data_IF_532815040757
#
_entry.id   IF_532815040757
#
_cell.length_a   1.000
_cell.length_b   1.000
_cell.length_c   1.000
_cell.angle_alpha   90.00
_cell.angle_beta   90.00
_cell.angle_gamma   90.00
#
_symmetry.space_group_name_H-M   'P 1'
#
loop_
_entity.id
_entity.type
_entity.pdbx_description
1 polymer ?
#
# COMPACT_ATOMS: atom_id res chain seq x y z
N UNK A 1 -5.56 -10.65 19.56
CA UNK A 1 -5.13 -9.35 20.04
C UNK A 1 -6.55 -8.90 21.18
N UNK A 2 -6.01 -8.22 22.50
CA UNK A 2 -6.75 -7.33 23.00
C UNK A 2 -7.88 -6.80 22.30
N UNK A 3 -8.76 -6.31 22.24
CA UNK A 3 -9.50 -5.41 21.73
C UNK A 3 -9.25 -4.24 21.81
N UNK A 4 -8.87 -3.83 22.75
CA UNK A 4 -8.48 -2.01 23.17
C UNK A 4 -7.58 -1.71 22.21
N UNK A 5 -6.36 -2.93 21.91
CA UNK A 5 -5.27 -2.57 21.16
C UNK A 5 -5.84 -2.58 19.78
N UNK A 6 -6.66 -3.38 19.30
CA UNK A 6 -7.24 -3.52 17.78
C UNK A 6 -8.17 -2.15 17.86
N UNK A 7 -8.49 -1.51 19.05
CA UNK A 7 -9.42 -0.22 18.24
C UNK A 7 -7.97 0.88 18.51
N UNK A 8 -7.23 1.05 19.01
CA UNK A 8 -6.74 1.74 19.10
C UNK A 8 -5.45 1.84 17.59
N UNK A 9 -5.19 0.68 17.37
CA UNK A 9 -4.20 0.27 15.81
C UNK A 9 -5.22 1.28 14.83
N UNK A 10 -7.10 0.63 14.96
CA UNK A 10 -7.67 1.24 13.64
C UNK A 10 -7.71 2.83 13.95
N UNK A 11 -7.81 3.41 14.71
CA UNK A 11 -8.72 5.00 15.29
C UNK A 11 -6.88 5.47 14.45
N UNK A 12 -5.78 5.41 15.07
CA UNK A 12 -4.42 5.36 14.73
C UNK A 12 -4.06 5.28 12.88
N UNK A 13 -4.73 3.96 12.52
CA UNK A 13 -4.66 4.14 10.96
C UNK A 13 -5.43 5.34 10.29
N UNK A 14 -6.64 4.65 10.75
CA UNK A 14 -7.29 6.00 10.14
C UNK A 14 -7.64 7.26 9.76
N UNK A 15 -6.92 7.53 11.16
CA UNK A 15 -6.26 9.15 11.45
C UNK A 15 -5.50 9.46 10.64
N UNK A 16 -4.44 8.76 10.23
CA UNK A 16 -2.77 8.78 9.55
C UNK A 16 -3.24 8.52 8.50
N UNK A 17 -4.16 8.39 7.57
CA UNK A 17 -4.92 7.97 6.11
C UNK A 17 -5.10 9.95 6.01
N UNK A 18 -5.78 10.73 6.65
CA UNK A 18 -6.24 11.92 6.35
C UNK A 18 -4.87 13.24 6.89
N UNK A 19 -3.70 12.54 7.16
CA UNK A 19 -2.43 13.23 7.20
C UNK A 19 -1.86 13.38 6.07
N UNK A 20 -0.69 13.80 5.95
CA UNK A 20 0.46 14.11 4.71
C UNK A 20 1.65 13.37 5.06
N UNK A 21 1.56 12.16 4.14
CA UNK A 21 2.89 11.45 4.59
C UNK A 21 3.63 11.61 3.30
N UNK A 22 4.84 11.58 3.71
CA UNK A 22 6.13 11.50 2.97
C UNK A 22 5.76 10.42 2.22
N UNK A 23 6.11 10.63 0.62
CA UNK A 23 6.51 9.46 -0.25
C UNK A 23 8.10 8.93 -0.15
N UNK A 24 8.00 7.63 0.06
CA UNK A 24 8.96 6.74 0.17
C UNK A 24 9.54 5.82 -0.67
N UNK A 25 9.93 5.58 -1.64
CA UNK A 25 10.49 4.61 -2.62
C UNK A 25 10.30 3.01 -2.37
N UNK A 26 10.77 3.06 -0.97
CA UNK A 26 10.78 1.90 -0.04
C UNK A 26 9.15 1.15 -0.37
N UNK A 27 8.67 2.19 0.27
CA UNK A 27 6.75 1.68 0.33
C UNK A 27 6.15 1.62 -0.93
N UNK A 28 6.19 2.89 -1.94
CA UNK A 28 6.02 2.59 -2.90
C UNK A 28 6.30 1.87 -4.25
N UNK A 29 7.45 1.23 -4.52
CA UNK A 29 8.47 0.46 -5.15
C UNK A 29 8.41 -0.80 -5.08
N UNK A 30 9.06 -1.17 -3.80
CA UNK A 30 9.45 -2.36 -2.66
C UNK A 30 8.64 -3.12 -2.76
N UNK A 31 7.40 -2.75 -2.01
CA UNK A 31 6.01 -3.53 -1.52
C UNK A 31 5.45 -4.23 -2.97
N UNK A 32 5.21 -3.35 -3.90
CA UNK A 32 4.64 -3.86 -5.47
C UNK A 32 5.73 -4.63 -5.65
N UNK A 33 7.09 -4.89 -5.76
CA UNK A 33 7.79 -5.18 -6.57
C UNK A 33 7.60 -6.75 -5.90
N UNK A 34 7.86 -6.90 -4.26
CA UNK A 34 7.77 -7.69 -3.57
C UNK A 34 6.19 -8.82 -3.44
N UNK A 35 5.80 -8.19 -3.72
CA UNK A 35 4.41 -8.74 -3.38
C UNK A 35 3.89 -9.41 -5.21
N UNK A 36 4.74 -8.69 -6.83
CA UNK A 36 5.09 -9.24 -7.84
C UNK A 36 5.65 -10.55 -7.52
N UNK A 37 6.88 -10.63 -6.74
CA UNK A 37 7.21 -12.05 -6.53
C UNK A 37 6.87 -12.81 -5.46
N UNK A 38 5.80 -12.83 -4.31
CA UNK A 38 5.49 -13.61 -4.15
C UNK A 38 3.87 -13.50 -4.63
N UNK A 39 3.39 -13.59 -5.64
CA UNK A 39 2.26 -14.02 -6.50
C UNK A 39 3.11 -15.11 -7.06
N UNK A 40 4.39 -14.84 -7.72
CA UNK A 40 4.68 -16.01 -8.48
C UNK A 40 4.88 -17.37 -7.57
N UNK A 41 5.30 -16.83 -6.37
CA UNK A 41 5.85 -18.42 -5.45
C UNK A 41 4.30 -18.96 -5.05
N UNK A 42 3.40 -17.95 -4.27
CA UNK A 42 2.05 -18.53 -3.80
C UNK A 42 1.22 -18.91 -5.18
N UNK A 43 0.72 -18.74 -6.28
CA UNK A 43 0.04 -18.90 -7.33
C UNK A 43 -0.70 -19.87 -7.13
N UNK A 44 -1.71 -20.62 -7.18
CA UNK A 44 -2.47 -21.81 -7.58
C UNK A 44 -1.39 -22.66 -8.87
N UNK A 45 -0.87 -23.90 -7.92
CA UNK A 45 -0.42 -24.46 -9.58
C UNK A 45 -1.79 -25.11 -10.65
N UNK A 46 -1.19 -25.72 -11.43
CA UNK A 46 -2.35 -26.03 -12.64
C UNK A 46 -3.31 -27.24 -11.93
N UNK A 47 -2.63 -28.03 -10.86
CA UNK A 47 -3.11 -29.11 -10.18
C UNK A 47 -4.48 -28.80 -9.37
N UNK A 48 -4.24 -27.12 -9.30
CA UNK A 48 -5.43 -27.13 -8.14
C UNK A 48 -7.13 -26.79 -8.98
N UNK A 49 -7.95 -27.17 -8.73
CA UNK A 49 -9.18 -26.88 -9.01
C UNK A 49 -9.91 -25.57 -9.44
N UNK A 50 -9.01 -24.31 -9.09
CA UNK A 50 -9.38 -22.88 -9.14
C UNK A 50 -8.99 -22.71 -10.85
N UNK A 51 -10.13 -22.48 -11.50
CA UNK A 51 -9.90 -21.82 -12.99
C UNK A 51 -9.10 -20.52 -12.85
N UNK A 52 -7.92 -20.53 -14.02
CA UNK A 52 -7.64 -19.23 -14.41
C UNK A 52 -8.79 -18.00 -14.65
N UNK A 53 -9.39 -18.20 -15.24
CA UNK A 53 -10.21 -16.96 -14.92
C UNK A 53 -10.95 -16.38 -14.21
N UNK A 54 -10.99 -17.25 -12.65
CA UNK A 54 -11.00 -16.59 -11.32
C UNK A 54 -9.79 -15.68 -11.16
N UNK A 55 -8.16 -16.65 -10.87
CA UNK A 55 -7.13 -15.53 -11.11
C UNK A 55 -7.30 -14.37 -11.75
N UNK A 56 -7.33 -14.21 -12.85
CA UNK A 56 -7.30 -12.74 -13.74
C UNK A 56 -8.64 -12.11 -12.85
N UNK A 57 -9.47 -12.46 -12.49
CA UNK A 57 -10.63 -11.67 -12.05
C UNK A 57 -10.19 -11.05 -10.35
N UNK A 58 -9.34 -11.67 -9.72
CA UNK A 58 -8.56 -11.03 -8.81
C UNK A 58 -7.72 -9.97 -9.10
N UNK A 59 -6.68 -9.99 -9.89
CA UNK A 59 -5.77 -9.39 -10.68
C UNK A 59 -6.75 -7.87 -10.71
N UNK A 60 -7.98 -8.12 -11.77
CA UNK A 60 -9.03 -7.53 -12.10
C UNK A 60 -9.14 -6.17 -10.72
N UNK A 61 -9.92 -7.22 -9.95
CA UNK A 61 -10.86 -6.65 -8.79
C UNK A 61 -9.40 -5.68 -7.79
N UNK A 62 -7.81 -6.27 -7.90
CA UNK A 62 -6.97 -5.76 -6.95
C UNK A 62 -6.70 -4.62 -7.97
N UNK A 63 -5.99 -4.32 -9.58
CA UNK A 63 -6.22 -2.79 -10.15
C UNK A 63 -7.34 -1.72 -10.02
N UNK A 64 -8.92 -2.46 -9.98
CA UNK A 64 -9.58 -1.66 -10.22
C UNK A 64 -10.25 -0.67 -8.48
N UNK A 65 -9.74 -1.71 -7.29
CA UNK A 65 -9.59 -0.98 -6.31
C UNK A 65 -8.53 0.10 -6.20
N UNK A 66 -7.11 -0.34 -6.76
CA UNK A 66 -6.00 0.78 -7.06
C UNK A 66 -5.99 1.60 -7.48
N UNK A 67 -7.00 1.95 -8.81
CA UNK A 67 -7.19 3.23 -9.26
C UNK A 67 -8.19 3.83 -8.54
N UNK A 68 -8.78 3.42 -7.60
CA UNK A 68 -10.24 3.78 -6.78
C UNK A 68 -9.77 4.34 -5.76
N UNK A 69 -8.71 4.07 -4.68
CA UNK A 69 -7.71 4.40 -4.04
C UNK A 69 -7.05 5.83 -4.63
N UNK A 70 -6.91 5.68 -5.90
CA UNK A 70 -5.48 6.57 -6.18
C UNK A 70 -6.30 7.86 -6.42
N UNK A 71 -7.79 7.78 -6.85
CA UNK A 71 -8.42 8.59 -8.00
C UNK A 71 -8.77 9.90 -6.96
N UNK A 72 -8.90 10.15 -5.65
CA UNK A 72 -9.01 11.30 -5.25
C UNK A 72 -7.55 11.51 -4.18
N UNK A 73 -6.59 11.08 -3.77
CA UNK A 73 -5.61 11.38 -3.32
C UNK A 73 -5.25 12.98 -3.62
N UNK A 74 -4.42 13.71 -3.16
CA UNK A 74 -4.01 14.97 -2.81
C UNK A 74 -2.59 14.36 -2.59
N UNK A 75 -2.13 15.71 -3.13
CA UNK A 75 -0.08 15.35 -3.55
C UNK A 75 0.00 16.91 -3.34
N UNK A 76 1.29 17.25 -2.02
CA UNK A 76 1.59 18.95 -2.12
C UNK A 76 2.87 18.60 -1.95
N UNK A 77 3.16 19.40 -2.32
CA UNK A 77 5.15 20.36 -2.56
C UNK A 77 5.17 20.71 -1.12
N UNK A 78 6.52 19.92 0.02
CA UNK A 78 6.46 20.89 1.27
C UNK A 78 7.77 21.06 0.98
N UNK A 79 8.18 22.39 1.46
CA UNK A 79 9.18 22.62 2.26
C UNK A 79 9.53 22.63 3.09
N UNK A 80 10.78 21.56 3.73
CA UNK A 80 10.96 20.77 5.03
C UNK A 80 12.44 21.52 5.27
N UNK A 81 12.35 22.31 6.85
CA UNK A 81 13.53 22.47 7.20
C UNK A 81 14.76 21.32 7.55
N UNK A 82 16.11 21.32 6.92
CA UNK A 82 16.72 20.25 7.18
C UNK A 82 17.86 20.42 7.76
N UNK A 83 18.11 22.06 8.10
CA UNK A 83 19.51 22.65 8.52
C UNK A 83 19.04 23.68 9.00
N UNK A 84 20.32 24.31 9.31
CA UNK A 84 21.20 25.71 9.18
C UNK A 84 22.15 25.31 8.10
N UNK A 85 22.43 26.47 7.62
CA UNK A 85 23.90 26.97 6.81
C UNK A 85 24.31 28.19 7.31
N UNK A 86 25.27 28.80 7.35
CA UNK A 86 26.08 30.09 7.48
C UNK A 86 26.68 29.88 6.41
N UNK A 87 25.93 31.13 5.43
CA UNK A 87 26.58 31.89 4.18
C UNK A 87 26.56 33.77 4.82
N UNK A 88 28.14 33.71 4.04
CA UNK A 88 28.66 34.75 4.74
C UNK A 88 28.25 35.53 6.40
N UNK A 89 28.54 34.98 7.33
CA UNK A 89 28.03 35.18 8.64
C UNK A 89 26.62 35.24 8.71
N UNK A 90 25.42 35.09 7.87
CA UNK A 90 23.93 35.07 8.41
C UNK A 90 24.18 33.57 8.50
N UNK A 91 22.79 32.88 9.65
CA UNK A 91 22.00 31.59 9.54
C UNK A 91 21.07 31.55 8.64
N UNK A 92 21.01 30.88 7.51
CA UNK A 92 19.97 30.44 6.21
C UNK A 92 19.39 28.84 6.56
N UNK A 93 18.06 29.10 6.74
CA UNK A 93 17.72 27.76 6.70
C UNK A 93 17.53 27.14 5.39
N UNK A 94 18.10 25.70 5.70
CA UNK A 94 18.34 25.13 4.52
C UNK A 94 16.86 24.30 4.19
N UNK A 95 15.87 24.11 3.02
CA UNK A 95 14.87 23.45 2.69
C UNK A 95 15.22 22.55 1.83
N UNK A 96 14.77 21.57 2.43
CA UNK A 96 14.69 19.93 1.26
C UNK A 96 13.13 19.91 0.99
N UNK A 97 12.83 20.26 -0.53
CA UNK A 97 11.91 19.61 -1.37
C UNK A 97 11.28 18.58 -0.64
N UNK A 98 10.62 17.88 -0.20
CA UNK A 98 9.81 16.91 -0.32
C UNK A 98 8.35 16.76 -0.87
N UNK A 99 8.22 15.68 -1.31
CA UNK A 99 6.98 15.35 -2.02
C UNK A 99 5.64 14.71 -0.69
N UNK A 100 4.68 14.96 -0.48
CA UNK A 100 3.93 14.90 0.25
C UNK A 100 2.30 13.91 -0.14
N UNK A 101 1.94 13.15 0.56
CA UNK A 101 0.85 12.28 -0.33
C UNK A 101 -0.13 12.55 0.83
N UNK A 102 -1.43 12.36 0.38
CA UNK A 102 -2.84 12.47 1.29
C UNK A 102 -3.53 11.30 0.91
N UNK A 103 -3.95 10.17 1.36
CA UNK A 103 -4.63 9.07 0.81
C UNK A 103 -6.54 9.34 1.35
N UNK A 104 -6.55 9.75 2.52
CA UNK A 104 -8.12 10.07 2.68
C UNK A 104 -9.01 9.06 2.49
N UNK A 105 -10.30 9.19 2.58
CA UNK A 105 -11.12 8.15 2.91
C UNK A 105 -11.49 7.27 1.29
N UNK A 106 -10.74 7.75 0.28
CA UNK A 106 -10.77 6.68 -0.83
C UNK A 106 -9.95 5.47 -0.50
N UNK A 107 -8.65 6.08 0.13
CA UNK A 107 -8.02 4.66 0.65
C UNK A 107 -7.93 3.67 1.60
N UNK A 108 -9.23 4.30 2.43
CA UNK A 108 -9.54 3.78 3.71
C UNK A 108 -10.76 2.91 3.04
N UNK A 109 -11.40 2.74 2.21
CA UNK A 109 -13.00 2.30 1.80
C UNK A 109 -12.57 1.22 0.69
N UNK A 110 -10.94 1.63 -0.41
CA UNK A 110 -10.45 0.50 -0.93
C UNK A 110 -9.60 -0.72 -0.16
N UNK A 111 -9.20 -0.04 0.83
CA UNK A 111 -8.50 -0.92 1.68
C UNK A 111 -9.95 -2.17 2.41
N UNK A 112 -10.77 -1.53 2.76
CA UNK A 112 -11.78 -2.33 3.12
C UNK A 112 -13.00 -3.53 2.15
N UNK A 113 -12.39 -3.14 0.95
CA UNK A 113 -12.80 -3.33 0.07
C UNK A 113 -11.73 -4.77 -0.55
N UNK A 114 -10.29 -4.29 -0.18
CA UNK A 114 -9.63 -5.51 -0.49
C UNK A 114 -9.74 -6.58 0.58
N UNK A 115 -10.16 -6.38 2.22
CA UNK A 115 -10.40 -7.33 2.66
C UNK A 115 -11.93 -8.29 2.24
N UNK A 116 -12.71 -7.24 2.17
CA UNK A 116 -14.25 -7.97 1.51
C UNK A 116 -13.95 -8.85 0.66
N UNK A 117 -13.08 -8.35 -0.54
CA UNK A 117 -13.18 -9.31 -2.01
C UNK A 117 -12.42 -10.74 -1.53
N UNK A 118 -10.87 -10.16 -0.48
CA UNK A 118 -10.66 -11.32 -0.12
C UNK A 118 -11.80 -12.67 0.48
N UNK A 119 -12.46 -12.17 1.63
CA UNK A 119 -13.25 -13.00 2.19
C UNK A 119 -14.43 -13.79 1.33
N UNK A 120 -15.39 -12.56 0.43
CA UNK A 120 -15.90 -12.92 -0.39
C UNK A 120 -15.73 -14.24 -1.37
N UNK A 121 -14.07 -13.78 -2.04
CA UNK A 121 -13.50 -14.90 -2.86
C UNK A 121 -13.01 -16.19 -2.37
N UNK A 122 -12.51 -16.46 -1.07
CA UNK A 122 -12.49 -17.52 -0.63
C UNK A 122 -13.88 -18.36 0.41
N UNK A 123 -14.57 -17.57 0.27
CA UNK A 123 -16.10 -18.05 0.57
C UNK A 123 -16.54 -18.82 -0.63
N UNK A 124 -16.72 -18.54 -1.76
CA UNK A 124 -16.82 -18.82 -3.40
C UNK A 124 -16.11 -20.16 -3.45
N UNK A 125 -14.89 -20.06 -3.21
CA UNK A 125 -13.89 -20.78 -3.58
C UNK A 125 -13.90 -22.59 -2.48
N UNK A 126 -14.57 -21.54 -1.13
CA UNK A 126 -14.52 -23.03 -0.51
C UNK A 126 -13.34 -23.11 0.24
N UNK A 127 -12.29 -21.97 -0.11
CA UNK A 127 -11.13 -21.93 0.89
C UNK A 127 -11.15 -21.55 2.47
N UNK A 128 -10.14 -22.70 3.20
CA UNK A 128 -10.55 -22.08 4.41
C UNK A 128 -9.41 -20.82 4.77
N UNK A 129 -10.27 -20.14 5.92
CA UNK A 129 -9.82 -18.89 6.06
C UNK A 129 -9.67 -19.22 7.63
N UNK A 130 -8.02 -18.80 7.85
CA UNK A 130 -7.73 -18.97 9.16
C UNK A 130 -7.93 -17.93 10.78
N UNK A 131 -7.87 -16.92 9.30
CA UNK A 131 -8.29 -15.46 10.61
C UNK A 131 -9.55 -14.55 10.65
N UNK A 132 -10.17 -14.29 11.54
CA UNK A 132 -11.32 -13.50 11.27
C UNK A 132 -11.07 -12.09 10.29
N UNK A 133 -12.04 -11.73 9.90
CA UNK A 133 -12.03 -10.68 8.98
C UNK A 133 -11.77 -9.54 10.31
N UNK A 134 -11.86 -9.01 11.23
CA UNK A 134 -11.23 -8.16 11.99
C UNK A 134 -9.47 -8.14 12.14
N UNK A 135 -8.83 -9.56 12.24
CA UNK A 135 -7.36 -9.96 12.91
C UNK A 135 -7.41 -9.47 10.81
N UNK A 136 -7.71 -9.91 10.24
CA UNK A 136 -7.23 -9.62 9.00
C UNK A 136 -7.01 -8.02 8.24
N UNK A 137 -7.91 -7.39 9.10
CA UNK A 137 -8.04 -5.86 8.76
C UNK A 137 -6.99 -5.17 9.73
N UNK A 138 -6.47 -5.89 10.92
CA UNK A 138 -5.96 -5.06 11.71
C UNK A 138 -4.31 -5.49 11.03
N UNK A 139 -4.59 -6.57 10.85
CA UNK A 139 -2.93 -7.32 10.40
C UNK A 139 -2.67 -6.64 8.95
N UNK A 140 -3.12 -6.39 8.13
CA UNK A 140 -3.14 -5.44 6.89
C UNK A 140 -2.92 -3.89 7.29
N UNK A 141 -3.48 -3.56 7.84
CA UNK A 141 -3.45 -1.56 8.15
C UNK A 141 -2.06 -1.59 9.35
N UNK A 142 -1.32 -3.05 10.26
CA UNK A 142 -0.55 -2.50 10.89
C UNK A 142 1.05 -2.50 9.42
N UNK A 143 0.69 -3.67 8.31
CA UNK A 143 1.61 -3.28 7.47
C UNK A 143 1.62 -2.26 7.13
N UNK A 144 0.49 -1.55 6.79
CA UNK A 144 1.03 -0.27 5.89
C UNK A 144 1.48 1.00 6.62
N UNK A 145 1.18 0.47 8.21
CA UNK A 145 2.04 1.69 9.14
C UNK A 145 3.28 1.23 9.35
N UNK A 146 3.85 -0.05 8.91
CA UNK A 146 5.23 -1.28 9.51
C UNK A 146 5.39 -1.19 8.88
N UNK A 147 6.63 -0.76 7.84
CA UNK A 147 7.05 -1.16 6.58
C UNK A 147 7.38 -2.54 6.11
N UNK A 148 8.45 -2.72 7.88
CA UNK A 148 9.20 -4.38 7.70
C UNK A 148 7.39 -5.66 7.60
N UNK A 149 6.66 -5.41 8.23
CA UNK A 149 5.87 -6.19 8.65
C UNK A 149 4.91 -6.29 6.92
N UNK A 150 4.71 -5.63 5.76
CA UNK A 150 4.65 -5.80 4.25
C UNK A 150 5.44 -7.12 3.84
N UNK A 151 6.53 -7.57 4.37
CA UNK A 151 7.43 -8.49 4.51
C UNK A 151 7.20 -9.62 4.80
N UNK A 152 6.27 -9.82 5.90
CA UNK A 152 5.87 -11.15 6.43
C UNK A 152 5.09 -11.85 5.32
N UNK A 153 6.18 -13.37 5.43
CA UNK A 153 5.55 -14.13 4.32
C UNK A 153 3.93 -14.54 4.60
N UNK A 154 3.12 -14.96 3.86
CA UNK A 154 1.62 -15.32 4.01
C UNK A 154 1.52 -16.34 3.62
N UNK A 155 0.98 -17.27 4.76
CA UNK A 155 0.56 -18.47 3.93
C UNK A 155 -0.76 -19.33 4.07
N UNK A 156 -0.61 -20.57 3.56
CA UNK A 156 -2.44 -21.22 3.54
C UNK A 156 -2.68 -20.80 2.37
N UNK A 157 -4.19 -21.46 2.48
CA UNK A 157 -4.81 -21.45 0.83
C UNK A 157 -5.56 -19.99 0.21
N UNK A 158 -5.14 -18.99 1.08
CA UNK A 158 -5.79 -17.58 0.38
C UNK A 158 -4.50 -16.62 -0.15
N UNK A 159 -3.15 -17.21 0.48
CA UNK A 159 -2.21 -16.16 0.64
C UNK A 159 -1.90 -15.30 -0.74
N UNK A 160 -2.21 -16.41 -2.08
CA UNK A 160 -1.93 -15.91 -3.55
C UNK A 160 -3.14 -14.60 -3.88
N UNK A 161 -4.67 -14.81 -3.38
CA UNK A 161 -5.10 -13.77 -3.08
C UNK A 161 -4.71 -12.71 -2.48
N UNK A 162 -4.15 -12.94 -1.42
CA UNK A 162 -3.87 -11.30 -0.47
C UNK A 162 -2.71 -10.73 -0.91
N UNK A 163 -2.01 -11.35 -1.71
CA UNK A 163 -0.62 -10.90 -2.23
C UNK A 163 -1.12 -10.45 -4.07
N UNK A 164 -2.23 -10.38 -4.67
CA UNK A 164 -2.15 -10.40 -5.85
C UNK A 164 -3.20 -9.14 -5.33
N UNK A 165 -4.39 -9.06 -4.53
CA UNK A 165 -5.28 -7.61 -4.23
C UNK A 165 -4.42 -6.49 -3.53
N UNK A 166 -3.08 -7.01 -2.81
CA UNK A 166 -2.31 -5.83 -2.26
C UNK A 166 -1.42 -5.36 -3.41
N UNK A 167 -0.82 -6.74 -3.36
CA UNK A 167 0.12 -6.08 -4.49
C UNK A 167 -0.17 -5.19 -6.68
N UNK A 168 -1.24 -5.85 -6.56
CA UNK A 168 -1.90 -5.23 -7.52
C UNK A 168 -2.14 -4.01 -7.45
N UNK A 169 -3.35 -3.98 -6.25
CA UNK A 169 -3.94 -2.33 -5.84
C UNK A 169 -2.45 -1.42 -5.53
N UNK A 170 -1.41 -1.60 -4.93
CA UNK A 170 -0.49 -1.19 -4.53
C UNK A 170 0.41 -0.61 -5.76
N UNK A 171 0.67 -1.15 -6.25
CA UNK A 171 1.25 -1.62 -7.60
C UNK A 171 0.50 0.43 -8.66
N UNK A 172 -0.81 -0.31 -8.86
CA UNK A 172 -1.93 0.53 -9.87
C UNK A 172 -1.70 2.05 -9.32
N UNK A 173 -2.07 1.88 -7.70
CA UNK A 173 -1.99 3.16 -7.05
C UNK A 173 -1.03 3.86 -7.44
N UNK A 174 0.41 3.46 -6.88
CA UNK A 174 1.64 4.35 -7.63
C UNK A 174 1.73 4.49 -8.64
N UNK A 175 1.47 3.35 -9.64
CA UNK A 175 1.68 4.06 -11.12
C UNK A 175 0.81 5.20 -11.47
N UNK A 176 -0.63 5.30 -10.76
CA UNK A 176 -1.93 5.90 -11.07
C UNK A 176 -1.19 7.68 -10.41
N UNK A 177 -0.66 7.53 -9.48
CA UNK A 177 0.15 8.42 -8.35
C UNK A 177 1.49 9.46 -9.69
N UNK A 178 2.10 8.43 -9.67
CA UNK A 178 3.48 8.55 -11.09
C UNK A 178 2.73 9.78 -11.99
N UNK A 179 1.54 8.96 -12.95
CA UNK A 179 1.21 9.56 -13.70
C UNK A 179 0.18 10.77 -13.52
N UNK A 180 -0.10 11.05 -12.12
CA UNK A 180 -1.08 12.53 -11.59
C UNK A 180 -0.07 13.66 -11.17
N UNK A 181 1.43 13.07 -10.78
CA UNK A 181 2.14 14.18 -10.69
C UNK A 181 3.81 13.68 -11.37
N UNK A 182 4.22 14.50 -11.69
CA UNK A 182 5.49 14.80 -12.66
C UNK A 182 6.39 14.74 -11.36
N UNK A 183 6.42 15.66 -10.01
CA UNK A 183 7.29 15.26 -9.61
C UNK A 183 7.21 14.34 -8.26
N UNK A 184 6.04 13.49 -8.10
CA UNK A 184 6.17 11.73 -7.76
C UNK A 184 7.08 11.15 -8.75
N UNK A 185 6.85 11.29 -10.11
CA UNK A 185 8.05 10.52 -10.96
C UNK A 185 8.96 10.12 -10.46
N UNK A 186 8.95 12.01 -10.88
CA UNK A 186 10.96 12.17 -10.40
C UNK A 186 11.41 11.75 -8.97
N UNK A 187 10.79 11.62 -7.66
CA UNK A 187 11.15 11.65 -6.52
C UNK A 187 11.39 10.01 -6.40
N UNK A 188 10.17 8.88 -6.92
CA UNK A 188 10.22 7.76 -6.90
C UNK A 188 11.37 7.20 -8.27
N UNK A 189 11.62 7.85 -8.99
CA UNK A 189 11.87 7.23 -10.38
C UNK A 189 13.41 7.66 -11.01
N UNK A 190 13.61 8.85 -10.34
CA UNK A 190 14.90 9.62 -11.03
C UNK A 190 15.78 10.23 -9.70
N UNK A 191 16.81 9.39 -9.34
CA UNK A 191 17.95 9.47 -8.51
C UNK A 191 18.09 11.02 -8.89
N UNK A 192 18.09 12.25 -8.65
CA UNK A 192 18.99 13.51 -8.64
C UNK A 192 20.00 12.55 -7.29
N UNK A 193 20.85 12.54 -8.04
CA UNK A 193 22.47 12.95 -6.90
C UNK A 193 22.44 14.09 -6.45
N UNK A 194 21.80 14.66 -5.50
CA UNK A 194 22.31 16.18 -5.26
C UNK A 194 23.86 15.40 -4.51
N UNK A 195 24.61 15.92 -5.25
CA UNK A 195 25.79 16.42 -5.22
C UNK A 195 25.56 17.49 -3.81
#
# INVERSE_FOLDING_TARGET
>A
MPIFITVIILIYFITKQFEYEKVNRLTYVAIPIYSIYQITVTLPHRSTNIPVWIIILVFVIGACIGIYQASKVQIKDAKVTTGYTEVAGVEQVVYKKQIMVKGGARYLIGWAAIILAKFLLAFLLHLDVHESMMEAFVQDALKDMVFFLSFAAKEGPTAWMDWTLIGISSAVYTLRLIQKSPLVKTELLHHKHKK
#
